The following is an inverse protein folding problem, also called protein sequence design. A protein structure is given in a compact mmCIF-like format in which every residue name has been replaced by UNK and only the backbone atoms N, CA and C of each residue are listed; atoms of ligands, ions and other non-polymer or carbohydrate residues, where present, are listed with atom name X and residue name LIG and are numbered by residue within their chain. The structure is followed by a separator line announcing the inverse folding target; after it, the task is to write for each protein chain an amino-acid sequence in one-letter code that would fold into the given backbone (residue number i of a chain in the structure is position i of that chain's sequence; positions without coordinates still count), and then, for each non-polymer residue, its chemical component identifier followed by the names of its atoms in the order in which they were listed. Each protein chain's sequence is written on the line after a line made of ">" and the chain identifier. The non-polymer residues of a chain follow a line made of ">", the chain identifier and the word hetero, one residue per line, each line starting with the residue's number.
data_IF_990932448544
#
_entry.id   IF_990932448544
#
_cell.length_a   1.000
_cell.length_b   1.000
_cell.length_c   1.000
_cell.angle_alpha   90.00
_cell.angle_beta   90.00
_cell.angle_gamma   90.00
#
_symmetry.space_group_name_H-M   'P 1'
#
loop_
_entity.id
_entity.type
_entity.pdbx_description
1 polymer ?
#
# COMPACT_ATOMS: atom_id res chain seq x y z
N UNK A 1 11.50 -12.64 9.00
CA UNK A 1 11.39 -11.32 9.24
C UNK A 1 10.16 -10.36 10.13
N UNK A 2 10.26 -9.49 10.80
CA UNK A 2 9.26 -8.85 11.76
C UNK A 2 8.84 -7.47 11.27
N UNK A 3 7.69 -6.71 10.90
CA UNK A 3 7.39 -5.01 10.96
C UNK A 3 6.69 -5.22 12.10
N UNK A 4 7.79 -4.20 13.22
CA UNK A 4 6.99 -4.07 14.45
C UNK A 4 5.48 -3.92 14.09
N UNK A 5 4.49 -3.88 15.32
CA UNK A 5 3.16 -3.59 15.53
C UNK A 5 2.46 -4.07 13.88
N UNK A 6 3.15 -4.61 13.17
CA UNK A 6 1.99 -4.63 11.78
C UNK A 6 2.37 -6.35 10.90
N UNK A 7 2.86 -6.40 9.82
CA UNK A 7 3.15 -7.83 9.82
C UNK A 7 4.33 -8.52 10.28
N UNK A 8 4.48 -9.88 10.10
CA UNK A 8 5.45 -11.34 9.99
C UNK A 8 5.51 -11.72 8.89
N UNK A 9 6.65 -12.17 8.36
CA UNK A 9 6.85 -12.95 7.53
C UNK A 9 8.04 -13.76 6.93
N UNK A 10 8.26 -14.43 5.94
CA UNK A 10 9.28 -15.26 5.71
C UNK A 10 10.08 -14.85 4.76
N UNK A 11 11.41 -14.54 4.17
CA UNK A 11 12.14 -14.07 2.63
C UNK A 11 12.39 -15.72 2.13
N UNK A 12 11.44 -15.58 1.02
CA UNK A 12 11.32 -16.56 -0.06
C UNK A 12 12.61 -16.23 -1.17
N UNK A 13 12.92 -15.44 -1.21
CA UNK A 13 14.05 -15.16 -2.28
C UNK A 13 14.90 -14.00 -2.33
N UNK A 14 16.00 -14.01 -2.40
CA UNK A 14 16.75 -12.86 -2.20
C UNK A 14 18.29 -12.66 -3.19
N UNK A 15 18.14 -11.69 -4.20
CA UNK A 15 19.04 -11.57 -5.02
C UNK A 15 19.53 -10.03 -4.82
N UNK A 16 20.58 -10.01 -4.48
CA UNK A 16 21.19 -8.54 -4.04
C UNK A 16 20.80 -7.44 -5.34
N UNK A 17 20.27 -5.88 -5.04
CA UNK A 17 20.10 -5.02 -5.60
C UNK A 17 19.36 -5.48 -6.73
N UNK A 18 18.41 -6.41 -7.25
CA UNK A 18 17.75 -6.44 -8.03
C UNK A 18 16.45 -7.03 -7.91
N UNK A 19 16.17 -7.75 -6.57
CA UNK A 19 14.78 -8.63 -6.25
C UNK A 19 14.95 -9.07 -4.90
N UNK A 20 14.12 -8.68 -4.21
CA UNK A 20 13.13 -9.91 -2.85
C UNK A 20 11.97 -10.13 -2.97
N UNK A 21 11.55 -11.57 -2.56
CA UNK A 21 10.47 -11.94 -2.31
C UNK A 21 10.28 -12.43 -1.12
N UNK A 22 9.21 -11.86 -0.34
CA UNK A 22 8.81 -13.03 1.12
C UNK A 22 7.31 -12.84 1.29
N UNK A 23 6.31 -13.78 2.33
CA UNK A 23 5.50 -13.76 2.64
C UNK A 23 4.81 -13.04 3.45
N UNK A 24 3.78 -12.69 3.70
CA UNK A 24 3.44 -11.27 3.94
C UNK A 24 2.12 -11.72 5.17
N UNK A 25 2.44 -11.88 6.73
CA UNK A 25 1.50 -12.78 7.65
C UNK A 25 1.22 -11.66 8.41
N UNK A 26 -0.15 -11.71 8.49
CA UNK A 26 -1.50 -10.36 8.98
C UNK A 26 -2.74 -11.04 9.23
N UNK A 27 -2.57 -10.43 10.51
CA UNK A 27 -4.13 -10.90 11.01
C UNK A 27 -4.99 -12.69 10.63
N UNK A 28 -3.86 -13.16 10.39
CA UNK A 28 -3.93 -14.85 10.77
C UNK A 28 -3.89 -15.50 8.95
N UNK A 29 -3.97 -14.55 7.64
CA UNK A 29 -4.03 -14.56 6.38
C UNK A 29 -2.34 -14.91 6.03
N UNK A 30 -2.48 -15.10 4.88
CA UNK A 30 -0.81 -15.18 3.94
C UNK A 30 -0.60 -14.64 2.94
N UNK A 31 -0.15 -13.45 2.98
CA UNK A 31 0.21 -13.18 0.94
C UNK A 31 1.39 -13.31 0.68
N UNK A 32 1.98 -12.52 -0.56
CA UNK A 32 3.09 -12.64 -1.14
C UNK A 32 3.72 -11.29 -1.45
N UNK A 33 4.68 -10.75 -1.22
CA UNK A 33 4.73 -9.50 -1.46
C UNK A 33 6.68 -9.73 -2.57
N UNK A 34 6.40 -8.70 -3.34
CA UNK A 34 7.43 -9.45 -4.56
C UNK A 34 8.31 -7.03 -4.85
N UNK A 35 9.63 -7.33 -4.78
CA UNK A 35 10.46 -5.71 -4.76
C UNK A 35 11.13 -6.49 -5.98
N UNK A 36 10.61 -5.65 -6.85
CA UNK A 36 12.02 -5.29 -8.37
C UNK A 36 12.49 -3.88 -8.66
N UNK A 37 14.03 -3.97 -8.51
CA UNK A 37 14.60 -3.01 -8.80
C UNK A 37 15.80 -3.47 -10.04
N UNK A 38 15.13 -1.84 -11.17
CA UNK A 38 16.00 -1.90 -12.36
C UNK A 38 16.43 -0.94 -12.27
N UNK A 39 17.66 -0.73 -12.34
CA UNK A 39 18.61 0.86 -12.58
C UNK A 39 18.49 1.69 -14.38
N UNK A 40 17.67 2.52 -14.15
CA UNK A 40 17.11 3.39 -15.82
C UNK A 40 17.78 4.29 -15.82
N UNK A 41 18.86 5.18 -14.68
CA UNK A 41 19.72 5.93 -14.99
C UNK A 41 21.13 5.60 -14.25
N UNK A 42 22.06 5.64 -14.37
CA UNK A 42 22.94 6.18 -12.72
C UNK A 42 22.96 6.41 -11.49
N UNK A 43 21.48 7.38 -11.65
CA UNK A 43 20.89 7.50 -10.24
C UNK A 43 20.14 7.61 -10.04
N UNK A 44 18.96 6.49 -11.14
CA UNK A 44 17.60 6.60 -11.07
C UNK A 44 16.98 5.17 -10.89
N UNK A 45 16.58 4.59 -9.83
CA UNK A 45 16.15 3.48 -9.99
C UNK A 45 14.27 3.04 -10.23
N UNK A 46 14.12 2.14 -10.77
CA UNK A 46 12.96 1.64 -10.92
C UNK A 46 12.47 0.91 -9.97
N UNK A 47 11.54 1.19 -8.95
CA UNK A 47 10.97 0.50 -7.80
C UNK A 47 9.54 -0.44 -8.67
N UNK A 48 9.51 -1.62 -8.75
CA UNK A 48 8.35 -2.20 -8.90
C UNK A 48 8.18 -3.13 -7.25
N UNK A 49 6.43 -2.95 -7.05
CA UNK A 49 5.76 -3.82 -6.18
C UNK A 49 4.74 -4.73 -6.62
N UNK A 50 5.05 -5.88 -6.33
CA UNK A 50 3.60 -6.57 -6.79
C UNK A 50 3.42 -7.09 -5.35
N UNK A 51 2.51 -7.18 -4.97
CA UNK A 51 1.28 -7.92 -3.69
C UNK A 51 0.20 -8.38 -4.16
N UNK A 52 0.74 -10.14 -3.77
CA UNK A 52 -0.74 -10.79 -4.64
C UNK A 52 -1.29 -11.67 -3.40
N UNK A 53 -2.34 -11.84 -2.94
CA UNK A 53 -3.10 -11.99 -1.70
C UNK A 53 -4.45 -12.71 -2.57
N UNK A 54 -5.07 -13.94 -1.26
CA UNK A 54 -6.31 -14.66 -1.73
C UNK A 54 -7.46 -13.68 -1.37
N UNK A 55 -8.10 -13.94 -2.70
CA UNK A 55 -9.71 -12.77 -2.15
C UNK A 55 -9.99 -13.50 -0.82
N UNK A 56 -10.40 -12.25 0.10
CA UNK A 56 -11.29 -12.49 1.24
C UNK A 56 -12.60 -11.27 1.47
N UNK A 57 -13.34 -11.76 2.55
CA UNK A 57 -14.32 -11.05 3.10
C UNK A 57 -14.01 -9.93 2.98
N UNK A 58 -12.33 -9.55 3.53
CA UNK A 58 -11.88 -8.31 3.34
C UNK A 58 -12.12 -7.38 2.10
N UNK A 59 -11.53 -7.97 1.16
CA UNK A 59 -11.07 -7.74 -0.40
C UNK A 59 -13.00 -7.30 -0.68
N UNK A 60 -14.07 -7.92 -0.22
CA UNK A 60 -15.27 -7.66 -0.84
C UNK A 60 -15.68 -6.21 -0.64
N UNK A 61 -15.35 -5.97 0.84
CA UNK A 61 -15.46 -4.45 1.44
C UNK A 61 -14.66 -3.15 1.17
N UNK A 62 -12.98 -3.56 0.92
CA UNK A 62 -11.90 -2.44 1.14
C UNK A 62 -11.77 -2.42 -0.59
N UNK A 63 -11.83 -3.70 -1.29
CA UNK A 63 -11.56 -4.07 -2.87
C UNK A 63 -9.80 -4.03 -2.67
N UNK A 64 -9.27 -3.75 -4.01
CA UNK A 64 -7.72 -3.31 -3.97
C UNK A 64 -6.86 -2.05 -3.10
N UNK A 65 -8.18 -1.63 -2.49
CA UNK A 65 -7.91 -0.37 -1.88
C UNK A 65 -7.26 -1.28 -0.68
N UNK A 66 -7.49 -2.10 0.08
CA UNK A 66 -7.50 -2.72 1.23
C UNK A 66 -5.83 -3.31 1.72
N UNK A 67 -5.19 -2.87 0.40
CA UNK A 67 -3.65 -2.78 0.61
C UNK A 67 -2.88 -2.48 -0.34
N UNK A 68 -3.70 -1.86 -1.38
CA UNK A 68 -2.61 -0.78 -1.80
C UNK A 68 -2.66 0.77 -1.43
N UNK A 69 -3.44 1.29 -0.60
CA UNK A 69 -3.51 2.70 -0.12
C UNK A 69 -2.24 2.66 0.80
N UNK A 70 -1.95 1.35 2.01
CA UNK A 70 -1.07 1.14 2.64
C UNK A 70 0.27 1.17 2.10
N UNK A 71 0.19 0.37 1.32
CA UNK A 71 1.60 0.32 -0.13
C UNK A 71 1.77 2.44 -0.18
N UNK A 72 0.97 2.52 -0.57
CA UNK A 72 0.82 4.26 -1.43
C UNK A 72 1.53 5.01 0.16
N UNK A 73 0.90 4.67 1.02
CA UNK A 73 1.35 5.43 2.28
C UNK A 73 2.45 4.83 2.43
N UNK A 74 3.15 3.91 2.82
CA UNK A 74 4.57 3.23 2.41
C UNK A 74 5.28 4.31 1.77
N UNK A 75 5.25 4.15 0.30
CA UNK A 75 5.84 5.14 -0.95
C UNK A 75 6.32 6.45 -0.41
N UNK A 76 5.48 6.92 0.40
CA UNK A 76 4.90 8.77 0.37
C UNK A 76 6.44 8.57 1.40
N UNK A 77 5.99 7.89 2.44
CA UNK A 77 7.08 7.52 3.60
C UNK A 77 8.81 7.17 3.24
N UNK A 78 8.98 6.50 1.83
CA UNK A 78 10.03 6.19 1.30
C UNK A 78 10.74 7.44 0.50
N UNK A 79 9.97 8.23 -0.17
CA UNK A 79 10.43 9.66 -1.15
C UNK A 79 10.76 10.45 0.05
N UNK A 80 10.18 10.60 1.25
CA UNK A 80 10.12 11.37 1.92
C UNK A 80 11.88 11.40 2.69
N UNK A 81 11.96 9.82 3.12
CA UNK A 81 13.09 9.51 3.47
C UNK A 81 14.38 9.64 2.61
N UNK A 82 14.02 9.71 1.05
CA UNK A 82 15.46 9.60 0.08
C UNK A 82 15.61 11.18 0.24
N UNK A 83 14.64 12.16 0.46
CA UNK A 83 14.59 13.06 0.46
C UNK A 83 15.28 14.06 1.28
N UNK A 84 14.70 13.38 2.58
CA UNK A 84 15.37 14.59 3.78
C UNK A 84 15.61 13.01 4.81
N UNK A 85 16.98 12.63 4.78
CA UNK A 85 16.81 11.08 5.44
C UNK A 85 17.15 11.10 6.82
N UNK A 86 17.70 12.32 7.51
CA UNK A 86 17.76 12.56 9.07
C UNK A 86 16.25 13.53 9.34
N UNK A 87 15.01 13.71 9.09
CA UNK A 87 13.95 14.45 9.03
C UNK A 87 13.37 12.75 9.68
N UNK A 88 12.87 13.68 11.10
CA UNK A 88 11.73 12.41 12.02
C UNK A 88 10.79 12.39 11.12
N UNK A 89 10.29 11.29 10.70
CA UNK A 89 9.27 10.33 10.36
C UNK A 89 8.10 11.18 10.60
N UNK A 90 7.00 11.75 9.98
CA UNK A 90 5.43 11.81 10.34
C UNK A 90 5.17 10.53 10.75
N UNK A 91 4.00 11.28 12.09
CA UNK A 91 3.09 10.55 12.67
C UNK A 91 1.77 10.02 11.60
N UNK A 92 1.65 8.81 11.94
CA UNK A 92 1.12 8.37 10.61
C UNK A 92 -0.71 8.42 10.87
N UNK A 93 -0.46 8.36 12.32
CA UNK A 93 -2.14 8.39 12.67
C UNK A 93 -2.47 10.14 12.71
N UNK A 94 -1.40 10.92 12.90
CA UNK A 94 -1.88 12.47 12.81
C UNK A 94 -1.69 13.07 11.33
N UNK A 95 -0.99 12.53 10.41
CA UNK A 95 -0.79 12.56 9.26
C UNK A 95 -1.75 12.24 8.21
N UNK A 96 -2.69 10.79 9.06
CA UNK A 96 -3.93 10.43 8.22
C UNK A 96 -5.34 11.24 8.65
N UNK A 97 -5.29 11.93 9.09
CA UNK A 97 -6.35 13.05 10.15
C UNK A 97 -6.26 14.57 9.98
N UNK A 98 -4.84 14.63 9.19
CA UNK A 98 -4.87 16.12 8.46
C UNK A 98 -5.38 16.35 6.95
N UNK A 99 -5.68 17.75 7.07
CA UNK A 99 -6.32 18.05 5.14
C UNK A 99 -5.34 17.47 4.47
N UNK A 100 -4.17 17.63 4.77
CA UNK A 100 -3.11 16.40 3.36
C UNK A 100 -3.25 15.33 3.35
N UNK A 101 -3.32 14.62 4.20
CA UNK A 101 -2.99 12.78 4.61
C UNK A 101 -4.51 12.77 4.13
N UNK A 102 -6.01 13.39 4.30
CA UNK A 102 -7.18 13.19 3.89
C UNK A 102 -7.66 13.04 2.30
N UNK A 103 -6.44 13.98 2.01
CA UNK A 103 -6.59 14.40 0.12
C UNK A 103 -5.94 13.09 -0.35
N UNK A 104 -4.48 12.90 0.41
CA UNK A 104 -3.82 11.89 -0.57
C UNK A 104 -4.77 10.62 -0.26
N UNK A 105 -4.53 10.10 0.65
CA UNK A 105 -5.82 8.79 1.10
C UNK A 105 -6.91 8.58 0.11
N UNK A 106 -7.66 9.83 -0.22
CA UNK A 106 -8.59 10.36 -0.86
C UNK A 106 -8.62 10.09 -2.04
N UNK A 107 -7.63 10.44 -3.12
CA UNK A 107 -6.73 10.59 -4.07
C UNK A 107 -6.37 8.91 -4.22
N UNK A 108 -5.78 8.08 -3.63
CA UNK A 108 -5.01 6.41 -3.70
C UNK A 108 -6.43 6.11 -3.63
N UNK A 109 -7.24 5.73 -2.68
CA UNK A 109 -8.44 5.21 -2.90
C UNK A 109 -9.44 5.23 -4.36
N UNK A 110 -9.19 6.65 -4.61
CA UNK A 110 -10.11 6.64 -5.71
C UNK A 110 -9.26 6.06 -6.95
N UNK A 111 -8.06 6.11 -7.28
CA UNK A 111 -7.27 5.96 -8.15
C UNK A 111 -7.41 4.30 -8.10
N UNK A 112 -7.39 3.50 -6.88
CA UNK A 112 -7.54 2.15 -6.89
C UNK A 112 -8.95 1.56 -7.24
N UNK A 113 -10.01 2.11 -7.17
CA UNK A 113 -10.84 2.31 -7.73
C UNK A 113 -11.16 2.65 -8.72
N UNK A 114 -10.56 3.26 -9.40
CA UNK A 114 -10.46 3.70 -10.97
C UNK A 114 -9.63 2.28 -11.86
N UNK A 115 -8.65 1.40 -10.80
CA UNK A 115 -8.45 0.63 -11.59
C UNK A 115 -8.62 -1.02 -11.60
N UNK A 116 -9.91 -0.74 -10.28
CA UNK A 116 -10.75 -2.09 -10.23
C UNK A 116 -11.62 -2.36 -11.30
N UNK A 117 -12.59 -0.94 -11.96
CA UNK A 117 -13.02 -0.54 -12.77
C UNK A 117 -12.54 -1.14 -14.20
N UNK A 118 -11.01 -0.43 -14.39
CA UNK A 118 -10.48 -1.19 -15.47
C UNK A 118 -10.44 -2.90 -15.51
N UNK A 119 -10.62 -3.26 -14.31
CA UNK A 119 -9.79 -4.58 -13.55
C UNK A 119 -11.56 -5.30 -14.64
N UNK A 120 -13.08 -5.12 -14.29
CA UNK A 120 -13.78 -5.43 -14.90
C UNK A 120 -15.00 -5.00 -13.40
N UNK A 121 -14.78 -4.75 -12.57
CA UNK A 121 -15.59 -4.38 -11.19
C UNK A 121 -17.09 -3.32 -11.41
N UNK A 122 -17.60 -3.73 -10.73
CA UNK A 122 -18.65 -2.80 -11.12
C UNK A 122 -18.68 -1.38 -10.31
N UNK A 123 -18.74 0.16 -11.22
CA UNK A 123 -18.34 0.84 -10.68
C UNK A 123 -19.23 1.44 -9.86
N UNK A 124 -20.51 1.26 -9.07
CA UNK A 124 -20.67 1.61 -7.93
C UNK A 124 -20.13 0.40 -6.96
N UNK A 125 -19.33 -1.07 -7.23
CA UNK A 125 -18.68 -1.57 -6.16
C UNK A 125 -17.54 -0.95 -5.80
N UNK A 126 -16.69 -0.38 -6.75
CA UNK A 126 -15.59 -0.20 -6.40
C UNK A 126 -15.32 1.43 -6.13
N UNK A 127 -16.31 2.23 -6.34
CA UNK A 127 -16.71 3.60 -6.09
C UNK A 127 -17.01 2.82 -4.13
N UNK A 128 -18.08 2.09 -4.05
CA UNK A 128 -18.42 2.01 -2.12
C UNK A 128 -17.35 1.15 -1.15
N UNK A 129 -16.24 0.34 -2.29
CA UNK A 129 -15.00 0.00 -1.18
C UNK A 129 -14.16 1.17 -1.33
N UNK A 130 -13.52 1.67 -2.52
CA UNK A 130 -12.80 3.16 -1.89
C UNK A 130 -13.34 4.35 -1.24
N UNK A 131 -14.40 4.27 -0.56
CA UNK A 131 -15.14 5.21 0.48
C UNK A 131 -14.98 4.63 1.42
N UNK A 132 -15.18 3.11 1.58
CA UNK A 132 -14.83 2.29 2.79
C UNK A 132 -13.52 2.29 3.04
N UNK A 133 -12.61 2.34 2.00
CA UNK A 133 -11.08 2.71 2.61
C UNK A 133 -10.66 3.62 2.88
N UNK A 134 -11.31 4.64 2.14
CA UNK A 134 -11.15 6.34 2.69
C UNK A 134 -11.29 6.16 4.25
N UNK A 135 -12.62 6.25 4.81
CA UNK A 135 -13.44 6.31 5.96
C UNK A 135 -12.31 5.10 6.82
N UNK A 136 -12.22 4.10 6.49
CA UNK A 136 -10.80 3.31 7.53
C UNK A 136 -9.51 3.89 7.84
N UNK A 137 -9.46 4.43 7.18
CA UNK A 137 -7.51 4.90 7.04
C UNK A 137 -7.75 7.04 7.54
N UNK A 138 -8.55 7.38 7.28
CA UNK A 138 -8.97 8.97 7.97
C UNK A 138 -10.13 8.55 9.08
N UNK A 139 -10.68 7.79 9.39
CA UNK A 139 -11.79 7.76 10.58
C UNK A 139 -13.00 8.71 10.32
N UNK A 140 -13.09 8.74 9.22
CA UNK A 140 -14.06 9.11 8.56
C UNK A 140 -15.51 8.49 8.61
N UNK A 141 -16.57 8.71 8.75
CA UNK A 141 -17.85 7.85 8.40
C UNK A 141 -18.42 7.95 6.60
N UNK A 142 -18.95 6.89 6.07
CA UNK A 142 -19.25 6.48 5.00
C UNK A 142 -20.44 6.64 4.66
#
# INVERSE_FOLDING_TARGET
>A
YHVQDNASGTITDCEPKSHIAFTWEFAGDTSWVELQFANEAPDQTRLTLTHTSHLSPHWDTYGPGATGVGWEMAFLGLALHIANPNDQKPDEMEFAISPEGIAFITGSSNAWAKADIVAGTDPQKAQAAADQTTAFYTGQTV
#
